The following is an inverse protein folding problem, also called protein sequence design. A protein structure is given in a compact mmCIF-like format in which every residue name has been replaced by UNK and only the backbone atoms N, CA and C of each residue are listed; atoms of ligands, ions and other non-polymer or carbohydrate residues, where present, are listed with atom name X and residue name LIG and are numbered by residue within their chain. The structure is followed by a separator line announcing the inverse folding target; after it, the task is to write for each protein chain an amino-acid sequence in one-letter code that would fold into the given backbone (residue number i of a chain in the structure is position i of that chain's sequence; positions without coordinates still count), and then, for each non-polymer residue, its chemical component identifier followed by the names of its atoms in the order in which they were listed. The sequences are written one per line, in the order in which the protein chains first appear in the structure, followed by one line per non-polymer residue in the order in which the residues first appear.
data_IF_437195993360
#
_entry.id   IF_437195993360
#
_cell.length_a   1.000
_cell.length_b   1.000
_cell.length_c   1.000
_cell.angle_alpha   90.00
_cell.angle_beta   90.00
_cell.angle_gamma   90.00
#
_symmetry.space_group_name_H-M   'P 1'
#
loop_
_entity.id
_entity.type
_entity.pdbx_description
1 polymer ?
#
# COMPACT_ATOMS: atom_id res chain seq x y z
N UNK A 1 -11.74 1.28 -18.63
CA UNK A 1 -10.71 1.12 -17.26
C UNK A 1 -11.23 1.66 -16.11
N UNK A 2 -11.32 0.58 -15.02
CA UNK A 2 -11.81 1.60 -14.00
C UNK A 2 -10.32 2.34 -13.80
N UNK A 3 -10.49 3.53 -13.34
CA UNK A 3 -9.58 4.45 -12.99
C UNK A 3 -9.50 4.11 -11.48
N UNK A 4 -8.10 4.12 -11.27
CA UNK A 4 -7.46 4.52 -10.09
C UNK A 4 -7.91 6.05 -9.28
N UNK A 5 -8.28 6.36 -7.97
CA UNK A 5 -8.30 6.96 -7.05
C UNK A 5 -7.08 7.90 -7.04
N UNK A 6 -7.22 9.43 -6.68
CA UNK A 6 -5.62 10.07 -6.81
C UNK A 6 -4.83 9.76 -5.46
N UNK A 7 -5.26 9.14 -4.84
CA UNK A 7 -4.25 8.79 -3.78
C UNK A 7 -3.59 7.22 -4.05
N UNK A 8 -4.87 6.18 -4.57
CA UNK A 8 -4.28 5.33 -5.32
C UNK A 8 -2.97 5.29 -6.23
N UNK A 9 -3.32 6.45 -7.14
CA UNK A 9 -2.35 6.91 -8.27
C UNK A 9 -0.79 7.77 -7.80
N UNK A 10 -1.59 8.04 -6.36
CA UNK A 10 -0.01 8.77 -5.85
C UNK A 10 0.80 7.52 -5.30
N UNK A 11 -0.03 6.67 -4.61
CA UNK A 11 0.90 5.28 -3.80
C UNK A 11 1.05 4.64 -4.62
N UNK A 12 0.57 4.35 -5.79
CA UNK A 12 1.29 3.26 -7.01
C UNK A 12 2.69 4.09 -7.88
N UNK A 13 2.80 5.48 -7.84
CA UNK A 13 3.92 6.21 -7.58
C UNK A 13 5.03 5.98 -6.90
N UNK A 14 4.47 6.62 -6.07
CA UNK A 14 5.58 6.24 -4.89
C UNK A 14 6.36 4.93 -4.33
N UNK A 15 5.25 4.08 -4.62
CA UNK A 15 6.05 2.46 -4.86
C UNK A 15 6.67 2.00 -5.80
N UNK A 16 6.53 2.72 -7.06
CA UNK A 16 7.45 2.74 -8.40
C UNK A 16 8.88 3.32 -7.72
N UNK A 17 8.62 4.52 -7.38
CA UNK A 17 9.74 4.56 -7.40
C UNK A 17 10.85 4.16 -6.32
N UNK A 18 10.14 4.03 -5.04
CA UNK A 18 11.13 3.19 -4.05
C UNK A 18 11.67 2.24 -4.66
N UNK A 19 10.73 0.76 -5.17
CA UNK A 19 11.29 0.03 -6.06
C UNK A 19 12.41 0.07 -7.14
N UNK A 20 12.33 1.49 -7.86
CA UNK A 20 13.68 2.04 -8.61
C UNK A 20 15.30 2.07 -7.89
N UNK A 21 14.93 2.69 -6.47
CA UNK A 21 15.98 2.67 -5.29
C UNK A 21 16.41 1.21 -4.85
N UNK A 22 16.12 0.34 -5.19
CA UNK A 22 16.61 -0.95 -4.79
C UNK A 22 17.58 -1.50 -5.97
N UNK A 23 18.22 -0.40 -6.91
CA UNK A 23 19.83 -0.58 -7.18
C UNK A 23 20.41 0.51 -7.10
N UNK A 24 20.90 0.29 -5.86
CA UNK A 24 22.17 1.74 -5.05
C UNK A 24 21.49 2.39 -4.53
N UNK A 25 21.26 2.45 -3.18
CA UNK A 25 21.04 3.83 -2.24
C UNK A 25 20.07 4.03 -1.57
N UNK A 26 19.46 2.67 -1.55
CA UNK A 26 18.61 2.54 0.34
C UNK A 26 19.37 1.86 1.34
N UNK A 27 19.37 2.34 2.36
CA UNK A 27 19.62 1.93 4.03
C UNK A 27 18.91 0.18 3.62
N UNK A 28 19.71 -1.11 4.28
CA UNK A 28 18.65 -2.56 4.52
C UNK A 28 17.61 -2.50 5.06
N UNK A 29 17.88 -1.55 6.05
CA UNK A 29 16.97 -1.56 7.28
C UNK A 29 15.41 -0.93 6.61
N UNK A 30 15.27 -0.48 5.68
CA UNK A 30 14.16 0.15 4.53
C UNK A 30 13.67 -0.82 3.17
N UNK A 31 14.65 -1.75 3.41
CA UNK A 31 14.25 -3.26 2.58
C UNK A 31 13.04 -3.78 3.52
N UNK A 32 12.17 -4.42 2.78
CA UNK A 32 11.21 -5.18 3.57
C UNK A 32 11.93 -6.48 4.24
N UNK A 33 12.23 -6.94 5.64
CA UNK A 33 12.51 -8.40 5.69
C UNK A 33 10.98 -8.75 5.63
N UNK A 34 10.12 -8.43 6.12
CA UNK A 34 8.45 -8.82 6.13
C UNK A 34 8.47 -9.88 4.77
N UNK A 35 7.62 -10.63 4.18
CA UNK A 35 7.09 -10.64 2.97
C UNK A 35 6.07 -11.30 3.66
N UNK A 36 4.41 -10.53 3.33
CA UNK A 36 3.43 -11.53 3.14
C UNK A 36 3.00 -12.28 1.70
N UNK A 37 3.00 -13.52 2.48
CA UNK A 37 2.57 -14.72 1.46
C UNK A 37 0.79 -14.71 0.91
N UNK A 38 0.50 -14.20 0.18
CA UNK A 38 -1.42 -14.46 -0.26
C UNK A 38 -1.11 -15.54 -1.03
N UNK A 39 -2.25 -16.17 -0.96
CA UNK A 39 -3.13 -17.57 -1.75
C UNK A 39 -4.27 -16.85 -2.13
N UNK A 40 -4.57 -17.49 -3.28
CA UNK A 40 -5.71 -17.03 -3.96
C UNK A 40 -6.04 -18.42 -4.91
N UNK A 41 -7.72 -18.29 -4.80
CA UNK A 41 -7.98 -19.28 -6.07
C UNK A 41 -7.69 -18.64 -7.64
N UNK A 42 -7.85 -19.71 -8.49
CA UNK A 42 -7.86 -19.21 -9.73
C UNK A 42 -8.39 -18.32 -10.19
N UNK A 43 -9.75 -18.12 -10.06
CA UNK A 43 -10.83 -17.33 -10.75
C UNK A 43 -10.01 -15.35 -9.68
N UNK A 44 -9.95 -15.72 -8.75
CA UNK A 44 -9.31 -14.94 -7.94
C UNK A 44 -8.16 -14.10 -8.45
N UNK A 45 -7.01 -15.05 -8.74
CA UNK A 45 -6.21 -14.21 -9.33
C UNK A 45 -6.33 -13.88 -10.42
N UNK A 46 -7.36 -14.40 -11.43
CA UNK A 46 -7.05 -14.26 -12.69
C UNK A 46 -7.66 -12.93 -13.15
N UNK A 47 -8.66 -12.14 -11.87
CA UNK A 47 -9.17 -10.87 -12.03
C UNK A 47 -7.90 -9.91 -11.07
N UNK A 48 -7.61 -10.25 -9.93
CA UNK A 48 -6.19 -9.44 -9.92
C UNK A 48 -5.20 -9.22 -11.33
N UNK A 49 -4.79 -10.23 -11.59
CA UNK A 49 -3.97 -10.01 -12.99
C UNK A 49 -4.03 -9.41 -14.13
N UNK A 50 -5.63 -9.57 -14.66
CA UNK A 50 -6.85 -8.78 -15.33
C UNK A 50 -6.22 -7.19 -15.24
N UNK A 51 -7.09 -6.99 -13.74
CA UNK A 51 -7.09 -5.58 -13.38
C UNK A 51 -5.25 -4.85 -13.35
N UNK A 52 -4.59 -5.48 -12.44
CA UNK A 52 -3.12 -5.05 -12.74
C UNK A 52 -2.31 -4.69 -13.82
N UNK A 53 -3.12 -6.07 -14.65
CA UNK A 53 -2.20 -4.90 -16.45
C UNK A 53 -3.12 -4.54 -16.66
N UNK A 54 -3.98 -3.88 -16.52
CA UNK A 54 -5.44 -2.39 -17.33
C UNK A 54 -4.64 -1.21 -16.67
N UNK A 55 -4.51 -1.30 -14.82
CA UNK A 55 -3.79 -0.42 -14.78
C UNK A 55 -2.39 -0.22 -15.19
N UNK A 56 -1.49 -1.33 -15.54
CA UNK A 56 0.33 -0.70 -16.17
C UNK A 56 1.02 -1.16 -15.07
N UNK A 57 0.45 -1.84 -14.33
CA UNK A 57 1.48 -2.44 -13.05
C UNK A 57 1.12 -3.84 -12.59
N UNK A 58 2.35 -4.30 -11.73
CA UNK A 58 2.22 -5.64 -11.84
C UNK A 58 1.70 -6.13 -10.07
N UNK A 59 1.25 -7.40 -10.26
CA UNK A 59 0.26 -7.79 -9.23
C UNK A 59 0.63 -7.38 -7.59
N UNK A 60 1.87 -7.32 -7.31
CA UNK A 60 2.25 -6.98 -5.76
C UNK A 60 1.82 -5.81 -5.81
N UNK A 61 2.79 -4.83 -6.33
CA UNK A 61 2.29 -3.48 -6.27
C UNK A 61 0.64 -3.03 -6.16
N UNK A 62 0.29 -3.90 -7.65
CA UNK A 62 -1.59 -3.23 -7.30
C UNK A 62 -1.93 -3.64 -5.97
N UNK A 63 -1.90 -4.85 -5.28
CA UNK A 63 -2.55 -5.87 -3.96
C UNK A 63 -2.37 -5.26 -3.21
N UNK A 64 -0.62 -4.23 -3.06
CA UNK A 64 -0.12 -3.17 -1.80
C UNK A 64 -1.38 -1.83 -1.92
N UNK A 65 -0.99 -1.41 -3.15
CA UNK A 65 -1.84 -0.21 -3.38
C UNK A 65 -3.49 -0.31 -2.98
N UNK A 66 -3.63 -1.49 -2.72
CA UNK A 66 -5.19 -1.67 -2.42
C UNK A 66 -5.30 -1.93 -0.61
N UNK A 67 -4.84 -2.92 -0.44
CA UNK A 67 -4.40 -2.94 0.85
C UNK A 67 -4.32 -1.48 1.93
N UNK A 68 -3.58 -1.27 1.39
CA UNK A 68 -3.33 0.41 2.12
C UNK A 68 -4.60 1.77 1.57
N UNK A 69 -5.26 1.87 0.41
CA UNK A 69 -5.89 2.52 -0.31
C UNK A 69 -7.35 1.70 1.08
N UNK A 70 -7.84 0.72 1.20
CA UNK A 70 -8.43 -0.09 1.75
C UNK A 70 -8.68 0.16 3.23
N UNK A 71 -7.33 0.32 4.11
CA UNK A 71 -7.50 0.69 5.44
C UNK A 71 -7.63 1.76 5.75
N UNK A 72 -6.46 2.45 4.71
CA UNK A 72 -7.21 4.36 4.58
C UNK A 72 -8.73 5.05 4.77
N UNK A 73 -9.15 4.30 3.37
CA UNK A 73 -10.87 4.20 3.61
C UNK A 73 -11.64 3.81 5.05
N UNK A 74 -11.36 2.75 5.25
CA UNK A 74 -11.55 2.29 7.23
C UNK A 74 -11.72 3.59 7.89
N UNK A 75 -10.11 4.09 8.10
CA UNK A 75 -9.82 5.24 8.92
C UNK A 75 -10.46 6.43 8.62
N UNK A 76 -10.71 6.79 7.03
CA UNK A 76 -11.25 8.02 7.04
C UNK A 76 -13.12 7.97 7.53
N UNK A 77 -13.73 6.53 7.19
CA UNK A 77 -14.96 6.25 7.49
C UNK A 77 -15.26 6.28 9.18
N UNK A 78 -14.00 6.29 10.28
CA UNK A 78 -13.99 6.06 10.92
C UNK A 78 -13.03 6.71 12.33
N UNK A 79 -12.99 7.71 12.62
CA UNK A 79 -11.66 8.83 13.19
C UNK A 79 -11.47 8.36 14.55
N UNK A 80 -12.25 7.51 14.90
CA UNK A 80 -12.03 6.68 16.44
C UNK A 80 -10.80 5.97 16.43
N UNK A 81 -11.14 4.56 15.12
CA UNK A 81 -10.17 3.75 14.76
C UNK A 81 -8.77 4.38 13.83
N UNK A 82 -8.83 6.17 13.49
CA UNK A 82 -7.81 6.11 12.99
C UNK A 82 -6.79 7.41 14.21
N UNK A 83 -7.18 7.63 15.50
CA UNK A 83 -6.70 8.52 16.34
C UNK A 83 -6.16 6.92 16.76
N UNK A 84 -6.47 5.58 17.52
CA UNK A 84 -6.21 4.96 18.05
C UNK A 84 -4.93 3.65 17.04
N UNK A 85 -5.18 3.98 16.16
CA UNK A 85 -3.52 3.53 15.14
C UNK A 85 -2.87 4.50 15.09
N UNK A 86 -3.10 5.74 15.38
CA UNK A 86 -2.03 6.72 15.20
C UNK A 86 -1.39 6.81 16.69
N UNK A 87 -2.18 6.78 17.79
CA UNK A 87 -1.92 6.23 19.36
C UNK A 87 -0.54 5.06 19.40
N UNK A 88 -1.26 4.05 18.73
CA UNK A 88 -0.32 2.70 18.78
C UNK A 88 1.06 3.20 18.03
N UNK A 89 1.19 3.36 17.03
CA UNK A 89 2.16 3.85 16.01
C UNK A 89 3.41 4.73 16.96
N UNK A 90 2.97 5.45 17.84
CA UNK A 90 3.37 6.20 18.03
C UNK A 90 4.30 6.13 19.48
N UNK A 91 3.37 5.01 20.37
CA UNK A 91 2.98 4.12 21.92
C UNK A 91 4.57 3.05 21.44
N UNK A 92 4.86 2.93 20.21
CA UNK A 92 5.77 1.72 19.50
C UNK A 92 6.75 2.15 18.99
N UNK A 93 7.10 3.45 18.94
CA UNK A 93 8.24 4.21 17.86
C UNK A 93 8.10 4.03 16.51
N UNK A 94 6.97 3.87 16.04
CA UNK A 94 6.71 4.06 14.39
C UNK A 94 6.57 5.02 13.95
N UNK A 95 7.46 5.55 13.15
CA UNK A 95 6.48 6.79 12.48
C UNK A 95 5.71 6.89 11.41
N UNK A 96 4.88 7.46 11.88
CA UNK A 96 3.44 7.74 11.29
C UNK A 96 3.55 7.93 9.73
N UNK A 97 3.11 7.53 9.16
CA UNK A 97 3.20 7.40 7.44
C UNK A 97 2.71 8.67 6.84
N UNK A 98 3.62 9.46 5.93
CA UNK A 98 2.99 10.45 5.09
C UNK A 98 1.37 10.47 4.84
N UNK A 99 0.66 9.52 4.43
CA UNK A 99 -0.79 9.67 3.97
C UNK A 99 -1.97 9.58 5.06
N UNK A 100 -1.12 9.13 6.45
CA UNK A 100 -2.27 9.14 7.48
C UNK A 100 -1.62 10.67 8.31
N UNK A 101 -1.35 11.35 7.88
CA UNK A 101 -1.01 12.99 8.75
C UNK A 101 -2.21 13.68 8.26
N UNK A 102 -3.09 13.41 7.50
CA UNK A 102 -3.99 14.09 7.14
C UNK A 102 -5.36 13.91 7.60
N UNK A 103 -5.08 12.29 7.80
CA UNK A 103 -6.79 11.89 8.58
C UNK A 103 -7.10 12.01 10.30
#
# INVERSE_FOLDING_TARGET
MTPLNPFEEKLLNDINERRRIGKRGLPLNLIRDEQIKVRFTESDRAVIDSVSRSVGTNEAQFLYTLAISSVREMMINDPVIAAEIKHELTRIGVTIPEWMREL
#
